data_IF_553346794579
#
_entry.id   IF_553346794579
#
_cell.length_a   1.000
_cell.length_b   1.000
_cell.length_c   1.000
_cell.angle_alpha   90.00
_cell.angle_beta   90.00
_cell.angle_gamma   90.00
#
_symmetry.space_group_name_H-M   'P 1'
#
loop_
_entity.id
_entity.type
_entity.pdbx_description
1 polymer ?
#
# COMPACT_ATOMS: atom_id res chain seq x y z
N UNK A 1 -37.47 16.75 4.31
CA UNK A 1 -36.92 17.21 2.93
C UNK A 1 -35.75 17.68 3.18
N UNK A 2 -36.39 19.42 3.23
CA UNK A 2 -34.70 20.05 3.10
C UNK A 2 -33.86 19.92 3.96
N UNK A 3 -33.82 19.12 5.23
CA UNK A 3 -32.82 18.71 5.89
C UNK A 3 -31.73 17.38 5.76
N UNK A 4 -32.79 16.82 4.86
CA UNK A 4 -32.03 15.24 4.28
C UNK A 4 -30.97 15.76 2.80
N UNK A 5 -31.87 16.65 2.27
CA UNK A 5 -30.87 17.19 1.58
C UNK A 5 -29.49 17.80 1.56
N UNK A 6 -29.49 19.18 2.40
CA UNK A 6 -28.50 19.54 3.45
C UNK A 6 -27.92 18.59 3.94
N UNK A 7 -27.93 17.09 4.27
CA UNK A 7 -27.05 15.78 5.02
C UNK A 7 -26.36 15.39 4.05
N UNK A 8 -27.38 14.79 2.86
CA UNK A 8 -26.88 14.13 1.58
C UNK A 8 -25.43 15.36 0.74
N UNK A 9 -25.71 16.57 0.61
CA UNK A 9 -24.98 17.45 0.18
C UNK A 9 -23.45 17.81 0.52
N UNK A 10 -23.75 17.74 2.45
CA UNK A 10 -22.84 17.84 3.51
C UNK A 10 -21.71 17.15 3.04
N UNK A 11 -22.30 15.28 3.14
CA UNK A 11 -21.74 14.19 2.75
C UNK A 11 -21.16 13.63 1.38
N UNK A 12 -21.42 14.16 0.32
CA UNK A 12 -20.96 14.43 -0.96
C UNK A 12 -19.62 15.17 -1.10
N UNK A 13 -19.83 16.53 -0.67
CA UNK A 13 -18.32 17.53 -0.53
C UNK A 13 -17.49 16.88 0.44
N UNK A 14 -17.91 16.17 1.46
CA UNK A 14 -16.97 15.33 2.31
C UNK A 14 -16.36 14.50 1.87
N UNK A 15 -17.12 13.12 0.32
CA UNK A 15 -16.64 12.51 0.15
C UNK A 15 -15.53 12.76 -0.90
N UNK A 16 -16.30 13.87 -1.99
CA UNK A 16 -14.82 14.75 -3.08
C UNK A 16 -13.86 15.05 -2.01
N UNK A 17 -13.72 15.75 -1.26
CA UNK A 17 -12.55 16.01 -0.40
C UNK A 17 -11.87 15.03 -0.16
N UNK A 18 -11.89 13.66 0.41
CA UNK A 18 -11.57 12.97 0.67
C UNK A 18 -10.19 12.18 -0.62
N UNK A 19 -11.63 11.81 -1.43
CA UNK A 19 -11.46 11.87 -3.24
C UNK A 19 -10.10 12.05 -3.81
N UNK A 20 -10.20 13.45 -3.75
CA UNK A 20 -9.14 14.71 -4.04
C UNK A 20 -8.17 14.57 -2.94
N UNK A 21 -8.16 13.99 -1.69
CA UNK A 21 -6.76 14.23 -0.91
C UNK A 21 -6.25 12.88 -1.15
N UNK A 22 -6.77 11.72 -1.41
CA UNK A 22 -6.03 10.95 -1.44
C UNK A 22 -5.90 10.12 -3.04
N UNK A 23 -6.46 11.05 -3.91
CA UNK A 23 -6.12 11.15 -5.45
C UNK A 23 -4.58 12.16 -5.87
N UNK A 24 -4.61 12.94 -4.92
CA UNK A 24 -3.24 13.59 -4.58
C UNK A 24 -2.02 12.92 -4.02
N UNK A 25 -2.35 11.81 -2.88
CA UNK A 25 -1.61 11.05 -2.04
C UNK A 25 -0.72 10.35 -3.26
N UNK A 26 -1.98 9.44 -3.92
CA UNK A 26 -1.51 8.24 -5.30
C UNK A 26 -0.77 9.31 -6.25
N UNK A 27 -0.44 10.39 -6.47
CA UNK A 27 0.32 11.09 -7.38
C UNK A 27 1.43 11.71 -7.22
N UNK A 28 1.71 11.85 -5.69
CA UNK A 28 2.57 12.73 -5.38
C UNK A 28 3.78 11.41 -4.54
N UNK A 29 3.23 11.11 -3.62
CA UNK A 29 3.77 9.89 -2.42
C UNK A 29 3.94 8.65 -3.14
N UNK A 30 3.13 7.83 -4.12
CA UNK A 30 3.59 7.18 -4.80
C UNK A 30 3.61 6.84 -5.63
N UNK A 31 4.78 7.76 -5.97
CA UNK A 31 5.17 7.38 -7.58
C UNK A 31 6.18 6.55 -7.46
N UNK A 32 6.80 5.54 -8.44
CA UNK A 32 7.47 5.03 -8.77
C UNK A 32 8.47 4.83 -8.47
N UNK A 33 9.18 6.37 -8.22
CA UNK A 33 10.78 6.72 -7.33
C UNK A 33 10.61 6.17 -6.32
N UNK A 34 9.47 6.41 -5.17
CA UNK A 34 9.51 6.63 -3.90
C UNK A 34 8.76 4.66 -3.76
N UNK A 35 8.36 4.42 -4.35
CA UNK A 35 8.09 2.72 -4.37
C UNK A 35 9.83 2.13 -4.34
N UNK A 36 10.95 2.57 -5.65
CA UNK A 36 11.95 1.84 -5.32
C UNK A 36 12.55 2.19 -4.19
N UNK A 37 12.90 3.42 -3.94
CA UNK A 37 13.49 4.15 -2.70
C UNK A 37 12.90 3.27 -1.68
N UNK A 38 11.82 3.13 -1.26
CA UNK A 38 11.33 2.35 -0.28
C UNK A 38 11.72 0.84 -0.48
N UNK A 39 11.78 0.00 -1.37
CA UNK A 39 12.16 -1.12 -1.07
C UNK A 39 13.76 -1.53 -1.12
N UNK A 40 14.31 -0.62 -1.24
CA UNK A 40 15.85 -0.52 -1.57
C UNK A 40 16.37 0.05 0.34
N UNK A 41 15.58 0.69 0.79
CA UNK A 41 15.74 1.08 1.95
C UNK A 41 15.21 0.07 3.23
N UNK A 42 14.30 -0.44 2.57
CA UNK A 42 13.87 -1.81 3.34
C UNK A 42 14.51 -3.59 3.63
N UNK A 43 14.87 -3.17 2.23
CA UNK A 43 16.25 -4.65 1.90
C UNK A 43 17.48 -4.27 2.41
N UNK A 44 17.75 -2.94 2.54
CA UNK A 44 19.13 -2.60 3.18
C UNK A 44 19.34 -2.43 4.96
N UNK A 45 17.93 -2.28 5.18
CA UNK A 45 17.91 -2.16 6.62
C UNK A 45 17.44 -3.77 6.94
N UNK A 46 16.78 -4.95 6.44
CA UNK A 46 16.57 -5.72 7.10
C UNK A 46 17.80 -6.46 6.94
N UNK A 47 19.00 -6.18 5.52
CA UNK A 47 19.70 -7.04 5.54
C UNK A 47 20.73 -6.75 6.82
N UNK A 48 21.00 -5.41 7.37
CA UNK A 48 21.57 -5.71 8.68
C UNK A 48 21.11 -6.37 9.85
N UNK A 49 19.90 -6.98 9.98
CA UNK A 49 20.21 -7.94 10.92
C UNK A 49 20.14 -9.74 10.48
N UNK A 50 20.80 -9.77 9.30
CA UNK A 50 21.38 -10.85 9.47
C UNK A 50 22.09 -11.76 10.11
N UNK A 51 21.97 -12.37 10.52
CA UNK A 51 22.84 -13.20 11.71
C UNK A 51 24.13 -14.10 11.09
N UNK A 52 23.54 -14.32 10.09
CA UNK A 52 24.93 -14.93 9.08
C UNK A 52 25.13 -14.25 7.67
N UNK A 53 26.20 -15.10 6.94
CA UNK A 53 26.51 -14.69 5.65
C UNK A 53 26.17 -15.25 4.28
N UNK A 54 25.06 -14.55 3.51
CA UNK A 54 24.16 -15.20 2.76
C UNK A 54 25.38 -15.94 1.62
N UNK A 55 24.95 -17.34 1.51
CA UNK A 55 25.54 -18.11 0.37
C UNK A 55 24.49 -18.28 -0.43
N UNK A 56 24.84 -18.51 -2.17
CA UNK A 56 23.82 -18.70 -3.01
C UNK A 56 23.82 -20.65 -2.90
N UNK A 57 22.43 -20.66 -2.60
CA UNK A 57 22.11 -22.36 -2.76
C UNK A 57 22.30 -22.89 -3.66
N UNK A 58 22.42 -23.97 -3.72
CA UNK A 58 22.37 -24.98 -5.00
C UNK A 58 21.31 -24.85 -5.71
N UNK A 59 21.48 -24.67 -7.22
CA UNK A 59 20.03 -24.68 -8.09
C UNK A 59 19.98 -23.17 -8.01
N UNK A 60 20.38 -22.62 -7.80
CA UNK A 60 20.08 -20.80 -7.38
C UNK A 60 20.12 -20.40 -9.19
N UNK A 61 19.49 -19.80 -9.71
CA UNK A 61 19.24 -19.30 -10.93
C UNK A 61 19.55 -18.07 -11.37
N UNK A 62 20.61 -17.33 -12.02
CA UNK A 62 21.39 -16.23 -11.56
C UNK A 62 20.35 -15.31 -12.43
N UNK A 63 19.67 -14.59 -11.77
CA UNK A 63 18.91 -13.49 -12.52
C UNK A 63 19.49 -12.03 -12.65
N UNK A 64 19.90 -11.78 -13.51
CA UNK A 64 21.10 -10.53 -14.54
C UNK A 64 20.40 -9.33 -14.14
N UNK A 65 20.69 -8.10 -13.97
CA UNK A 65 20.26 -6.94 -13.71
C UNK A 65 19.06 -6.30 -15.11
N UNK A 66 19.83 -6.67 -16.21
CA UNK A 66 18.72 -6.29 -17.08
C UNK A 66 17.55 -7.95 -17.44
N UNK A 67 17.55 -8.61 -16.04
CA UNK A 67 17.05 -9.75 -16.58
C UNK A 67 15.80 -9.71 -15.65
N UNK A 68 15.56 -8.84 -14.93
CA UNK A 68 13.70 -8.84 -14.09
C UNK A 68 13.03 -9.31 -15.44
N UNK A 69 13.62 -8.90 -16.64
CA UNK A 69 13.05 -8.83 -18.16
C UNK A 69 13.38 -9.78 -18.78
N UNK A 70 14.36 -10.68 -18.84
CA UNK A 70 15.16 -11.83 -19.50
C UNK A 70 14.28 -12.93 -19.93
N UNK A 71 13.02 -13.49 -18.71
CA UNK A 71 12.16 -14.38 -18.97
C UNK A 71 10.85 -14.24 -19.70
N UNK A 72 11.14 -12.87 -19.92
CA UNK A 72 9.68 -12.07 -20.39
C UNK A 72 9.66 -11.63 -22.26
N UNK A 73 8.88 -11.06 -22.82
CA UNK A 73 8.98 -11.28 -24.21
C UNK A 73 7.60 -10.40 -24.51
N UNK A 74 8.44 -9.80 -26.10
CA UNK A 74 7.00 -8.42 -26.11
C UNK A 74 7.13 -7.33 -25.76
N UNK A 75 6.02 -6.93 -25.21
CA UNK A 75 5.66 -5.63 -24.71
C UNK A 75 5.92 -5.65 -23.04
N UNK A 76 6.00 -6.64 -22.64
CA UNK A 76 6.10 -6.83 -21.13
C UNK A 76 7.80 -6.68 -20.78
N UNK A 77 8.66 -7.03 -21.96
CA UNK A 77 10.17 -6.88 -21.99
C UNK A 77 10.11 -5.48 -22.08
N UNK A 78 9.74 -4.66 -22.66
CA UNK A 78 9.90 -3.24 -23.49
C UNK A 78 9.42 -2.49 -22.74
N UNK A 79 8.15 -2.78 -21.46
CA UNK A 79 7.93 -2.13 -20.61
C UNK A 79 8.94 -1.72 -19.12
N UNK A 80 9.23 -2.81 -18.76
CA UNK A 80 10.05 -3.61 -17.52
C UNK A 80 11.86 -2.77 -17.86
N UNK A 81 12.18 -2.91 -19.53
CA UNK A 81 13.37 -2.07 -19.55
C UNK A 81 13.26 -0.83 -19.81
N UNK A 82 12.14 0.12 -20.20
CA UNK A 82 11.93 1.00 -20.32
C UNK A 82 11.42 1.93 -19.26
N UNK A 83 11.14 1.23 -17.88
CA UNK A 83 11.21 1.68 -16.61
C UNK A 83 12.37 1.40 -15.49
N UNK A 84 13.43 0.79 -16.00
CA UNK A 84 14.80 0.43 -15.46
C UNK A 84 15.45 1.68 -14.94
N UNK A 85 15.88 1.73 -13.40
CA UNK A 85 16.31 3.19 -13.22
C UNK A 85 17.76 2.67 -13.67
N UNK A 86 18.48 3.64 -14.86
CA UNK A 86 19.69 3.64 -15.25
C UNK A 86 20.67 4.20 -14.17
N UNK A 87 20.21 4.96 -13.20
CA UNK A 87 21.37 5.46 -12.15
C UNK A 87 20.87 5.55 -11.19
N UNK A 88 21.67 5.56 -10.09
CA UNK A 88 20.93 5.52 -8.64
C UNK A 88 20.76 7.09 -8.12
N UNK A 89 19.15 7.39 -7.90
CA UNK A 89 18.93 9.08 -7.35
C UNK A 89 19.95 9.88 -6.87
N UNK A 90 20.02 10.97 -7.70
CA UNK A 90 21.14 12.05 -6.83
C UNK A 90 20.42 12.38 -5.14
N UNK A 91 18.91 11.76 -4.95
CA UNK A 91 18.15 12.49 -3.59
C UNK A 91 18.95 11.41 -2.79
N UNK A 92 18.67 11.87 -1.54
CA UNK A 92 19.14 10.89 -0.66
C UNK A 92 17.93 10.37 -0.45
N UNK A 93 18.33 8.98 -0.02
CA UNK A 93 17.37 8.11 0.60
C UNK A 93 16.48 8.67 1.39
N UNK A 94 14.87 8.41 1.33
CA UNK A 94 13.91 9.14 2.24
C UNK A 94 14.47 8.52 3.60
N UNK A 95 13.93 9.73 4.64
CA UNK A 95 14.63 9.25 6.39
C UNK A 95 12.73 8.26 6.10
N UNK A 96 13.12 6.84 6.63
CA UNK A 96 11.88 6.46 7.03
C UNK A 96 11.92 7.34 8.71
N UNK A 97 10.27 7.73 9.05
CA UNK A 97 10.10 8.00 10.20
C UNK A 97 10.51 6.66 11.73
N UNK A 98 10.94 7.19 12.36
CA UNK A 98 11.35 6.05 13.26
C UNK A 98 10.40 5.16 13.50
N UNK A 99 10.47 3.57 14.32
CA UNK A 99 9.80 2.65 14.13
C UNK A 99 8.95 2.97 15.26
N UNK A 100 7.67 2.99 14.96
CA UNK A 100 6.80 3.06 15.94
C UNK A 100 6.59 2.30 17.12
N UNK A 101 6.60 2.77 18.28
CA UNK A 101 6.72 2.01 19.45
C UNK A 101 5.54 0.88 19.24
N UNK A 102 5.88 -0.41 19.53
CA UNK A 102 5.38 -1.71 19.25
C UNK A 102 3.44 -1.34 20.15
N UNK A 103 3.16 -0.52 20.51
CA UNK A 103 2.02 0.01 21.92
C UNK A 103 0.73 0.61 20.48
N UNK A 104 1.32 1.27 19.81
CA UNK A 104 1.60 2.57 19.19
C UNK A 104 0.47 1.23 17.86
N UNK A 105 1.45 0.33 17.35
CA UNK A 105 0.92 -0.60 16.07
C UNK A 105 -0.34 -1.36 16.45
N UNK A 106 -0.03 -1.83 18.13
CA UNK A 106 -1.36 -2.36 18.70
C UNK A 106 -2.12 -1.83 18.33
N UNK A 107 -2.54 -0.85 19.08
CA UNK A 107 -3.50 0.62 19.19
C UNK A 107 -4.09 0.49 18.09
N UNK A 108 -3.12 0.70 16.81
CA UNK A 108 -3.93 0.69 15.48
C UNK A 108 -4.74 -0.15 14.82
N UNK A 109 -3.93 -1.34 15.11
CA UNK A 109 -4.33 -2.76 14.21
C UNK A 109 -5.61 -2.94 15.25
N UNK A 110 -5.85 -2.92 16.74
CA UNK A 110 -6.99 -3.19 17.41
C UNK A 110 -8.09 -2.17 16.91
N UNK A 111 -7.89 -0.71 16.42
CA UNK A 111 -9.05 -0.08 15.75
C UNK A 111 -9.06 -0.23 14.71
N UNK A 112 -8.28 -0.83 13.58
CA UNK A 112 -8.71 -1.46 12.09
C UNK A 112 -9.69 -2.56 12.54
N UNK A 113 -9.70 -3.64 13.11
CA UNK A 113 -10.16 -4.33 13.91
C UNK A 113 -11.89 -4.05 14.27
N UNK A 114 -11.80 -3.22 14.72
CA UNK A 114 -13.06 -2.71 15.35
C UNK A 114 -14.13 -1.94 14.33
N UNK A 115 -12.83 -1.05 13.47
CA UNK A 115 -13.72 -0.38 12.52
C UNK A 115 -14.29 -1.44 11.57
N UNK A 116 -13.18 -2.63 11.21
CA UNK A 116 -14.11 -3.54 10.53
C UNK A 116 -14.95 -4.50 10.72
N UNK A 117 -15.06 -4.87 12.31
CA UNK A 117 -16.05 -5.68 12.21
C UNK A 117 -17.30 -4.84 12.54
N UNK A 118 -17.78 -3.47 12.70
CA UNK A 118 -18.35 -2.74 12.49
C UNK A 118 -19.42 -1.83 11.16
N UNK A 119 -18.10 -1.76 9.99
CA UNK A 119 -18.52 -2.32 8.70
C UNK A 119 -19.49 -3.78 8.48
N UNK A 120 -18.89 -4.64 8.59
CA UNK A 120 -19.52 -6.19 8.34
C UNK A 120 -20.48 -6.23 9.40
N UNK A 121 -20.60 -5.68 10.42
CA UNK A 121 -21.89 -5.78 11.46
C UNK A 121 -23.20 -4.42 10.22
N UNK A 122 -22.84 -3.84 9.29
CA UNK A 122 -23.22 -2.94 8.82
C UNK A 122 -23.92 -3.48 7.26
N UNK A 123 -23.30 -4.53 6.88
CA UNK A 123 -23.49 -5.58 5.63
C UNK A 123 -24.16 -6.04 6.16
N UNK A 124 -24.13 -7.06 7.27
CA UNK A 124 -24.96 -7.62 8.13
C UNK A 124 -26.70 -7.58 8.36
N UNK A 125 -26.44 -6.52 9.05
CA UNK A 125 -27.80 -5.35 9.21
C UNK A 125 -28.30 -4.94 7.74
N UNK A 126 -27.64 -4.72 6.73
CA UNK A 126 -28.23 -4.48 5.31
C UNK A 126 -28.81 -5.15 4.60
N UNK A 127 -28.26 -6.85 5.01
CA UNK A 127 -29.05 -7.99 4.45
C UNK A 127 -29.68 -9.34 5.33
N UNK A 128 -30.23 -8.32 6.53
CA UNK A 128 -31.59 -8.56 6.90
C UNK A 128 -32.76 -8.57 5.83
N UNK A 129 -33.28 -9.17 5.57
CA UNK A 129 -34.93 -9.11 5.03
C UNK A 129 -36.23 -8.94 5.78
N UNK A 130 -36.45 -8.25 6.00
CA UNK A 130 -37.49 -7.39 6.62
C UNK A 130 -38.29 -8.13 7.31
N UNK A 131 -39.01 -9.55 6.75
CA UNK A 131 -39.43 -10.65 7.30
C UNK A 131 -39.02 -11.32 8.96
N UNK A 132 -37.77 -11.40 8.75
CA UNK A 132 -36.83 -11.98 10.35
C UNK A 132 -37.04 -11.23 11.43
N UNK A 133 -37.61 -9.98 11.61
CA UNK A 133 -37.68 -9.18 12.87
C UNK A 133 -38.77 -9.30 13.71
N UNK A 134 -39.64 -10.34 13.76
CA UNK A 134 -40.56 -10.45 14.12
C UNK A 134 -40.79 -12.04 14.71
N UNK A 135 -39.23 -12.15 15.81
CA UNK A 135 -40.03 -13.56 16.48
C UNK A 135 -39.03 -13.23 17.80
#
# INVERSE_FOLDING_TARGET
>A
LIGQFLQFFLQKMQAQEIGKAASKFVQQELEMENVYDYMFHLLNEYGKLLKYKPTVPPGATQTCPEIMACSEQGLQRQFRLDSMVKAPSKRNPCILPPPQDPQVIQDFLDKEDRTRRKVDNWVAMGDLDPQDAST
#
